data_IF_928422410614
#
_entry.id   IF_928422410614
#
_cell.length_a   1.000
_cell.length_b   1.000
_cell.length_c   1.000
_cell.angle_alpha   90.00
_cell.angle_beta   90.00
_cell.angle_gamma   90.00
#
_symmetry.space_group_name_H-M   'P 1'
#
loop_
_entity.id
_entity.type
_entity.pdbx_description
1 polymer ?
#
# COMPACT_ATOMS: atom_id res chain seq x y z
N UNK A 1 -0.80 18.27 -21.95
CA UNK A 1 -0.45 18.10 -20.89
C UNK A 1 -0.52 16.59 -20.67
N UNK A 2 0.84 15.55 -20.41
CA UNK A 2 1.01 14.43 -19.95
C UNK A 2 0.15 13.92 -18.92
N UNK A 3 -1.00 12.79 -19.45
CA UNK A 3 -2.02 12.27 -18.29
C UNK A 3 -0.83 11.68 -17.69
N UNK A 4 -0.81 11.87 -16.50
CA UNK A 4 0.10 11.67 -15.33
C UNK A 4 -0.24 9.92 -15.38
N UNK A 5 0.53 9.01 -15.57
CA UNK A 5 -0.11 7.45 -15.42
C UNK A 5 -0.26 7.37 -14.36
N UNK A 6 -1.88 6.89 -13.51
CA UNK A 6 -2.33 6.88 -12.66
C UNK A 6 -1.43 5.08 -12.25
N UNK A 7 -1.39 5.61 -11.06
CA UNK A 7 -0.60 4.30 -10.33
C UNK A 7 -1.55 2.74 -10.57
N UNK A 8 -1.57 1.84 -9.98
CA UNK A 8 -2.01 0.53 -10.30
C UNK A 8 -1.97 0.25 -8.63
N UNK A 9 -1.35 0.71 -7.82
CA UNK A 9 -1.68 0.54 -6.39
C UNK A 9 -0.90 1.47 -5.49
N UNK A 10 -0.96 1.88 -4.60
CA UNK A 10 -0.70 2.48 -3.88
C UNK A 10 -0.03 1.87 -2.45
N UNK A 11 0.81 2.44 -1.78
CA UNK A 11 1.62 1.63 -0.27
C UNK A 11 1.68 2.95 0.44
N UNK A 12 0.94 3.11 1.58
CA UNK A 12 0.90 3.97 2.81
C UNK A 12 1.72 3.26 3.80
N UNK A 13 3.04 4.42 4.09
CA UNK A 13 3.85 3.81 5.26
C UNK A 13 5.01 2.86 4.90
N UNK A 14 5.88 4.10 4.63
CA UNK A 14 7.56 4.14 4.45
C UNK A 14 8.88 3.70 4.98
N UNK A 15 8.18 2.57 6.62
CA UNK A 15 9.40 2.33 7.31
C UNK A 15 10.10 1.08 6.16
N UNK A 16 11.18 0.49 6.66
CA UNK A 16 11.91 -0.35 6.08
C UNK A 16 10.87 -1.15 5.49
N UNK A 17 10.22 -2.58 5.62
CA UNK A 17 9.69 -3.28 4.94
C UNK A 17 8.79 -2.52 3.84
N UNK A 18 8.16 -1.39 4.20
CA UNK A 18 7.33 -0.85 3.36
C UNK A 18 8.20 0.20 2.24
N UNK A 19 9.31 0.44 2.11
CA UNK A 19 10.13 0.89 1.03
C UNK A 19 10.57 -0.20 0.28
N UNK A 20 10.77 -0.96 1.12
CA UNK A 20 11.00 -2.47 -0.02
C UNK A 20 10.31 -2.98 -0.69
N UNK A 21 9.02 -3.32 0.18
CA UNK A 21 7.92 -3.57 -0.76
C UNK A 21 7.30 -2.98 -1.85
N UNK A 22 7.58 -1.37 -1.77
CA UNK A 22 7.53 -0.27 -2.86
C UNK A 22 8.23 -0.30 -4.03
N UNK A 23 9.23 -0.70 -3.60
CA UNK A 23 10.66 -0.93 -4.99
C UNK A 23 10.51 -2.69 -5.53
N UNK A 24 10.19 -3.25 -4.88
CA UNK A 24 9.99 -4.66 -5.51
C UNK A 24 9.07 -4.60 -6.54
N UNK A 25 8.07 -4.03 -5.90
CA UNK A 25 6.84 -3.88 -6.79
C UNK A 25 6.93 -3.09 -8.03
N UNK A 26 7.77 -1.77 -7.91
CA UNK A 26 8.42 -1.27 -8.98
C UNK A 26 8.97 -1.61 -10.15
N UNK A 27 10.41 -2.24 -9.47
CA UNK A 27 10.98 -3.02 -9.92
C UNK A 27 10.34 -4.49 -11.15
N UNK A 28 9.03 -4.83 -10.83
CA UNK A 28 8.23 -5.28 -11.38
C UNK A 28 7.66 -4.57 -12.90
N UNK A 29 8.09 -3.46 -12.66
CA UNK A 29 7.61 -2.83 -13.52
C UNK A 29 5.78 -2.45 -13.46
N UNK A 30 5.04 -2.38 -12.16
CA UNK A 30 4.02 -2.12 -11.73
C UNK A 30 3.87 -0.67 -11.08
N UNK A 31 3.32 0.31 -12.07
CA UNK A 31 3.37 1.71 -11.54
C UNK A 31 2.89 1.58 -10.31
N UNK A 32 3.35 2.10 -8.77
CA UNK A 32 3.18 2.36 -8.07
C UNK A 32 3.39 3.69 -7.36
N UNK A 33 2.24 4.20 -6.48
CA UNK A 33 2.42 5.44 -5.51
C UNK A 33 2.46 5.30 -4.33
N UNK A 34 3.41 6.04 -3.78
CA UNK A 34 3.63 5.73 -2.05
C UNK A 34 3.58 6.99 -1.49
N UNK A 35 3.08 6.75 -0.08
CA UNK A 35 2.42 7.93 0.95
C UNK A 35 3.33 7.36 2.23
N UNK A 36 3.64 8.85 2.88
CA UNK A 36 3.97 8.23 4.62
C UNK A 36 3.54 9.70 5.01
N UNK A 37 3.40 9.57 6.50
CA UNK A 37 3.37 10.76 7.17
C UNK A 37 4.37 11.79 7.18
N UNK A 38 5.69 11.06 7.65
CA UNK A 38 6.55 11.55 7.57
C UNK A 38 7.50 12.16 5.98
N UNK A 39 7.35 13.10 5.49
CA UNK A 39 7.52 12.77 4.21
C UNK A 39 8.68 12.84 3.80
N UNK A 40 9.48 13.20 4.42
CA UNK A 40 11.28 12.22 4.41
C UNK A 40 11.37 11.42 3.65
N UNK A 41 10.93 10.55 4.16
CA UNK A 41 10.73 9.12 4.04
C UNK A 41 9.98 9.33 2.29
N UNK A 42 9.08 9.78 1.65
CA UNK A 42 8.77 9.64 0.68
C UNK A 42 9.84 9.98 -0.10
N UNK A 43 10.90 11.52 0.00
CA UNK A 43 11.98 11.28 -0.64
C UNK A 43 12.92 10.61 -0.48
N UNK A 44 13.34 10.18 0.55
CA UNK A 44 14.36 8.51 0.68
C UNK A 44 14.19 7.54 -0.44
N UNK A 45 12.44 7.24 -0.50
CA UNK A 45 12.53 5.91 -0.69
C UNK A 45 11.94 6.28 -2.57
N UNK A 46 11.61 7.66 -3.20
CA UNK A 46 11.77 8.21 -4.53
C UNK A 46 13.45 7.89 -4.71
N UNK A 47 14.62 8.61 -3.76
CA UNK A 47 15.72 8.74 -4.44
C UNK A 47 16.64 7.44 -4.46
N UNK A 48 15.88 5.78 -3.83
CA UNK A 48 16.25 5.02 -4.04
C UNK A 48 15.76 4.01 -5.12
N UNK A 49 14.49 4.64 -5.43
CA UNK A 49 13.75 4.39 -6.58
C UNK A 49 14.48 4.48 -8.12
N UNK A 50 15.51 6.24 -7.85
CA UNK A 50 16.25 6.39 -9.11
C UNK A 50 17.32 5.93 -9.23
N UNK A 51 17.93 5.89 -8.00
CA UNK A 51 19.05 4.73 -8.20
C UNK A 51 19.50 3.18 -8.65
N UNK A 52 17.96 2.74 -8.39
CA UNK A 52 17.71 1.31 -8.50
C UNK A 52 17.07 0.96 -10.38
N UNK A 53 17.63 2.30 -11.17
CA UNK A 53 17.22 2.08 -12.19
C UNK A 53 16.44 3.27 -12.84
N UNK A 54 15.31 4.57 -12.20
CA UNK A 54 14.41 4.85 -12.24
C UNK A 54 12.92 3.90 -12.56
N UNK A 55 12.71 3.58 -11.70
CA UNK A 55 11.52 2.75 -11.07
C UNK A 55 9.89 3.31 -11.13
N UNK A 56 9.48 2.87 -11.83
CA UNK A 56 7.99 3.82 -11.77
C UNK A 56 7.26 3.62 -10.14
N UNK A 57 8.01 4.32 -9.37
CA UNK A 57 7.36 4.69 -8.12
C UNK A 57 7.31 6.25 -8.02
N UNK A 58 5.99 6.72 -8.01
CA UNK A 58 5.89 8.17 -7.67
C UNK A 58 5.26 8.23 -6.05
N UNK A 59 5.89 9.49 -5.76
CA UNK A 59 5.62 10.12 -4.40
C UNK A 59 4.61 11.18 -4.18
N UNK A 60 4.09 11.08 -2.70
CA UNK A 60 2.71 11.55 -2.83
C UNK A 60 2.60 12.55 -0.85
N UNK A 61 2.05 13.57 -0.93
CA UNK A 61 3.19 13.79 0.30
C UNK A 61 1.98 14.71 0.93
N UNK A 62 0.41 14.22 0.41
CA UNK A 62 -0.42 14.09 1.20
C UNK A 62 -1.93 12.73 1.34
N UNK A 63 -2.57 13.12 1.82
CA UNK A 63 -3.83 11.93 1.85
C UNK A 63 -4.18 11.67 0.24
N UNK A 64 -5.24 13.11 0.30
CA UNK A 64 -5.86 13.02 -0.60
C UNK A 64 -4.87 12.94 -1.95
N UNK A 65 -3.42 13.49 -2.53
CA UNK A 65 -3.26 13.19 -3.66
C UNK A 65 -2.78 11.79 -4.09
N UNK A 66 -2.08 11.04 -2.62
CA UNK A 66 -2.06 9.80 -2.81
C UNK A 66 -3.25 9.08 -3.36
N UNK A 67 -4.24 9.06 -2.62
CA UNK A 67 -5.45 8.13 -3.36
C UNK A 67 -6.12 8.97 -4.44
N UNK A 68 -5.98 9.79 -5.08
CA UNK A 68 -6.49 10.48 -6.23
C UNK A 68 -4.97 10.10 -7.32
N UNK A 69 -3.79 9.61 -7.03
CA UNK A 69 -2.96 9.43 -7.80
C UNK A 69 -3.19 7.61 -8.45
N UNK A 70 -4.02 7.09 -7.95
CA UNK A 70 -3.99 6.03 -8.04
C UNK A 70 -5.36 5.48 -8.39
N UNK A 71 -5.40 4.26 -9.58
CA UNK A 71 -6.29 3.79 -10.38
C UNK A 71 -7.89 3.06 -9.73
N UNK A 72 -8.50 3.67 -10.31
CA UNK A 72 -10.24 3.10 -9.91
C UNK A 72 -10.18 1.76 -10.39
N UNK A 73 -10.76 0.30 -9.21
CA UNK A 73 -10.95 0.71 -8.41
C UNK A 73 -9.88 0.85 -7.22
N UNK A 74 -9.41 1.56 -6.54
CA UNK A 74 -8.08 1.62 -6.05
C UNK A 74 -7.76 0.69 -5.17
N UNK A 75 -6.56 0.42 -4.77
CA UNK A 75 -6.56 -0.34 -3.74
C UNK A 75 -4.99 -0.18 -3.49
N UNK A 76 -5.10 -0.39 -1.78
CA UNK A 76 -3.68 0.73 -0.91
C UNK A 76 -3.48 -0.55 -0.33
N UNK A 77 -2.05 -0.27 0.12
CA UNK A 77 -1.66 -1.60 0.56
C UNK A 77 -1.61 -0.10 2.09
N UNK A 78 -1.68 -0.76 3.27
CA UNK A 78 -1.34 -0.51 4.65
C UNK A 78 0.47 -1.11 5.30
N UNK A 79 1.49 -0.39 5.71
CA UNK A 79 2.04 -1.27 6.58
C UNK A 79 2.68 -0.05 7.74
N UNK A 80 1.83 0.40 8.20
CA UNK A 80 2.20 1.31 9.21
C UNK A 80 2.16 0.33 10.73
N UNK A 81 2.84 1.02 12.06
CA UNK A 81 2.93 0.02 12.95
C UNK A 81 1.54 0.07 13.69
N UNK A 82 1.55 -1.22 13.96
CA UNK A 82 0.10 -1.89 14.70
C UNK A 82 -0.73 -1.39 15.62
N UNK A 83 -2.15 -0.79 16.06
CA UNK A 83 -2.96 -0.30 16.43
C UNK A 83 -2.63 1.62 15.98
N UNK A 84 -3.60 2.17 16.66
CA UNK A 84 -3.90 3.88 16.69
C UNK A 84 -3.64 3.86 15.43
N UNK A 85 -2.10 4.05 15.01
CA UNK A 85 -1.67 4.35 13.99
C UNK A 85 -2.45 3.57 12.24
N UNK A 86 -3.05 2.80 12.27
CA UNK A 86 -3.37 1.81 11.10
C UNK A 86 -4.64 2.70 10.90
N UNK A 87 -5.14 2.52 12.29
CA UNK A 87 -7.19 3.29 12.27
C UNK A 87 -6.72 4.80 11.55
N UNK A 88 -6.03 5.25 12.41
CA UNK A 88 -5.65 7.08 11.61
C UNK A 88 -5.39 6.86 10.28
N UNK A 89 -4.79 6.12 10.17
CA UNK A 89 -4.21 6.25 8.39
C UNK A 89 -5.43 5.81 7.21
N UNK A 90 -6.46 4.83 7.78
CA UNK A 90 -7.14 4.30 7.26
C UNK A 90 -8.32 5.38 6.95
N UNK A 91 -8.86 5.80 8.49
CA UNK A 91 -9.57 7.22 8.04
C UNK A 91 -9.04 8.44 7.62
N UNK A 92 -7.86 8.50 7.21
CA UNK A 92 -7.37 9.58 6.30
C UNK A 92 -6.95 9.51 5.48
N UNK A 93 -7.50 8.32 4.97
CA UNK A 93 -7.59 7.41 3.39
C UNK A 93 -9.06 7.63 2.68
N UNK A 94 -9.58 6.88 3.55
CA UNK A 94 -11.16 6.89 3.80
C UNK A 94 -11.69 8.34 3.04
N UNK A 95 -11.74 9.09 3.12
CA UNK A 95 -11.97 10.40 3.47
C UNK A 95 -12.28 10.72 1.67
N UNK A 96 -11.12 10.03 1.14
CA UNK A 96 -10.74 10.35 -0.60
C UNK A 96 -11.24 8.93 -1.07
N UNK A 97 -11.77 8.08 -0.72
CA UNK A 97 -12.25 6.82 -1.58
C UNK A 97 -13.58 6.59 -1.65
N UNK A 98 -14.18 5.99 -2.71
CA UNK A 98 -14.92 5.53 -3.23
C UNK A 98 -15.49 3.98 -2.97
N UNK A 99 -16.94 3.76 -2.55
CA UNK A 99 -17.33 2.52 -2.97
C UNK A 99 -16.73 1.51 -3.56
N UNK A 100 -16.02 -0.02 -2.86
CA UNK A 100 -15.51 -0.58 -4.29
C UNK A 100 -14.01 -0.26 -3.86
N UNK A 101 -13.56 0.43 -3.35
CA UNK A 101 -11.78 0.86 -3.58
C UNK A 101 -11.41 -0.06 -2.07
N UNK A 102 -10.34 -0.33 -2.42
CA UNK A 102 -9.79 -1.23 -1.37
C UNK A 102 -8.28 -1.10 -0.68
N UNK A 103 -8.37 -1.58 0.57
CA UNK A 103 -7.60 -1.05 1.82
C UNK A 103 -6.91 -2.36 2.02
N UNK A 104 -5.92 -2.90 2.21
CA UNK A 104 -5.30 -4.02 2.68
C UNK A 104 -4.26 -3.41 3.48
N UNK A 105 -4.72 -4.48 4.63
CA UNK A 105 -3.85 -3.81 5.89
C UNK A 105 -2.32 -5.41 6.08
N UNK A 106 -1.46 -4.81 5.60
CA UNK A 106 -0.07 -5.76 6.01
C UNK A 106 0.59 -5.85 7.07
N UNK A 107 0.30 -5.17 7.95
CA UNK A 107 1.28 -5.11 9.62
C UNK A 107 -0.03 -6.44 10.20
N UNK A 108 1.46 -6.59 10.81
CA UNK A 108 1.14 -7.94 11.85
C UNK A 108 0.10 -7.49 13.18
N UNK A 109 -1.21 -7.06 12.86
CA UNK A 109 -1.89 -6.60 13.41
C UNK A 109 -2.87 -7.77 14.53
N UNK A 110 -3.41 -7.54 15.88
CA UNK A 110 -4.49 -8.14 16.42
C UNK A 110 -5.51 -8.72 15.67
N UNK A 111 -5.92 -9.63 15.56
CA UNK A 111 -6.94 -10.55 14.58
C UNK A 111 -8.39 -9.56 14.91
N UNK A 112 -8.34 -9.10 16.37
CA UNK A 112 -10.16 -8.86 16.79
C UNK A 112 -9.87 -7.33 16.06
N UNK A 113 -8.74 -6.28 16.02
CA UNK A 113 -8.77 -5.09 15.58
C UNK A 113 -9.10 -5.31 13.96
N UNK A 114 -8.77 -6.05 13.18
CA UNK A 114 -8.83 -6.30 11.91
C UNK A 114 -10.43 -6.44 11.80
N UNK A 115 -11.05 -7.74 12.29
CA UNK A 115 -12.46 -7.68 12.04
C UNK A 115 -13.05 -6.83 12.45
N UNK A 116 -13.09 -5.71 13.59
CA UNK A 116 -13.45 -4.53 13.75
C UNK A 116 -13.37 -3.73 12.53
N UNK A 117 -11.97 -3.55 12.30
CA UNK A 117 -11.48 -2.71 11.21
C UNK A 117 -12.35 -2.77 9.73
N UNK A 118 -13.03 -4.46 9.62
CA UNK A 118 -13.53 -5.08 8.04
C UNK A 118 -14.64 -3.97 8.40
N UNK A 119 -15.41 -4.55 9.51
CA UNK A 119 -16.94 -4.01 9.68
C UNK A 119 -17.48 -2.94 9.40
N UNK A 120 -16.08 -1.44 10.00
CA UNK A 120 -16.17 0.05 9.74
C UNK A 120 -15.67 0.14 8.44
N UNK A 121 -14.94 -0.54 7.61
CA UNK A 121 -14.55 -0.03 6.16
C UNK A 121 -16.40 -0.49 5.34
N UNK A 122 -16.23 -2.13 5.47
CA UNK A 122 -17.82 -2.25 4.80
C UNK A 122 -19.04 -1.01 5.26
N UNK A 123 -19.38 -0.67 6.19
CA UNK A 123 -19.97 0.03 6.30
C UNK A 123 -20.31 1.53 5.68
N UNK A 124 -18.89 1.85 5.13
CA UNK A 124 -18.18 2.65 4.08
C UNK A 124 -17.93 2.60 2.94
N UNK A 125 -18.69 0.95 2.71
CA UNK A 125 -18.71 0.29 1.16
C UNK A 125 -17.22 0.16 0.83
N UNK A 126 -16.60 0.57 1.71
CA UNK A 126 -15.03 0.13 1.13
C UNK A 126 -14.55 -1.52 1.93
N UNK A 127 -13.55 -2.07 0.94
CA UNK A 127 -13.08 -3.31 1.27
C UNK A 127 -11.77 -3.54 1.76
N UNK A 128 -12.34 -3.83 3.42
CA UNK A 128 -10.82 -4.01 4.16
C UNK A 128 -10.36 -5.32 4.11
N UNK A 129 -9.47 -5.80 4.31
CA UNK A 129 -8.75 -7.40 4.56
C UNK A 129 -6.84 -7.40 4.43
N UNK A 130 -6.69 -8.93 5.44
CA UNK A 130 -5.24 -8.66 5.28
C UNK A 130 -4.69 -9.32 4.47
N UNK A 131 -3.53 -10.00 4.28
CA UNK A 131 -2.45 -10.40 2.89
C UNK A 131 -3.34 -11.98 2.84
N UNK A 132 -4.18 -12.43 3.55
CA UNK A 132 -4.96 -13.90 2.71
C UNK A 132 -6.08 -13.13 1.89
N UNK A 133 -6.89 -12.35 1.99
CA UNK A 133 -8.06 -11.45 1.11
C UNK A 133 -6.75 -10.70 -0.44
N UNK A 134 -5.64 -10.18 0.30
CA UNK A 134 -4.89 -9.68 -1.25
C UNK A 134 -4.34 -11.04 -1.90
N UNK A 135 -4.40 -12.36 -1.58
CA UNK A 135 -3.96 -13.33 -2.42
C UNK A 135 -5.29 -13.89 -2.77
N UNK A 136 -6.47 -13.78 -2.55
CA UNK A 136 -7.75 -14.36 -3.47
C UNK A 136 -7.74 -12.90 -4.49
N UNK A 137 -7.84 -11.72 -3.88
CA UNK A 137 -7.58 -10.84 -5.09
C UNK A 137 -6.66 -10.49 -6.03
N UNK A 138 -5.91 -11.00 -5.69
CA UNK A 138 -4.51 -10.87 -6.67
C UNK A 138 -3.33 -12.18 -6.60
N UNK A 139 -3.97 -13.07 -6.62
CA UNK A 139 -3.24 -14.27 -6.62
C UNK A 139 -3.03 -15.38 -7.72
N UNK A 140 -4.33 -14.21 -8.94
CA UNK A 140 -4.15 -14.84 -10.14
C UNK A 140 -3.15 -13.82 -10.63
N UNK A 141 -2.67 -12.34 -10.40
CA UNK A 141 -1.99 -11.85 -10.62
C UNK A 141 -0.34 -12.38 -10.41
N UNK A 142 0.21 -13.17 -10.73
CA UNK A 142 1.56 -13.78 -10.30
C UNK A 142 2.54 -12.85 -10.04
N UNK A 143 2.80 -11.74 -10.91
CA UNK A 143 4.09 -11.22 -10.71
C UNK A 143 3.61 -10.02 -9.24
N UNK A 144 2.48 -9.06 -8.70
CA UNK A 144 2.22 -8.82 -7.46
C UNK A 144 1.96 -9.28 -6.54
N UNK A 145 1.49 -10.88 -6.31
CA UNK A 145 1.67 -11.79 -5.17
C UNK A 145 3.36 -12.10 -5.23
N UNK A 146 3.55 -12.78 -6.04
CA UNK A 146 5.51 -12.76 -6.20
C UNK A 146 6.09 -11.59 -5.32
N UNK A 147 5.71 -10.08 -5.67
CA UNK A 147 6.08 -9.17 -4.67
C UNK A 147 6.20 -9.44 -2.97
N UNK A 148 4.92 -9.53 -2.93
CA UNK A 148 4.37 -9.21 -1.74
C UNK A 148 4.45 -11.16 -0.57
N UNK A 149 4.47 -12.30 -1.86
CA UNK A 149 4.98 -13.45 -1.08
C UNK A 149 5.73 -14.56 -1.36
N UNK A 150 6.45 -13.61 -2.52
CA UNK A 150 7.64 -14.51 -2.75
C UNK A 150 9.09 -14.42 -2.13
N UNK A 151 10.08 -15.40 -2.24
CA UNK A 151 11.05 -15.17 -1.05
C UNK A 151 11.29 -14.41 -0.98
N UNK A 152 11.90 -13.38 -1.49
CA UNK A 152 12.02 -11.96 -1.22
C UNK A 152 11.21 -11.03 -0.07
N UNK A 153 9.88 -11.19 -0.38
CA UNK A 153 8.80 -10.24 -0.21
C UNK A 153 8.81 -11.42 1.48
N UNK A 154 8.96 -12.49 1.64
CA UNK A 154 8.82 -13.50 2.87
C UNK A 154 9.67 -13.15 3.65
N UNK A 155 10.86 -13.20 3.43
CA UNK A 155 12.09 -13.19 4.02
C UNK A 155 11.92 -11.77 4.92
N UNK A 156 11.40 -10.19 3.97
CA UNK A 156 11.58 -9.45 4.33
C UNK A 156 10.44 -9.32 5.58
N UNK A 157 9.60 -9.58 5.27
CA UNK A 157 7.81 -9.96 6.09
C UNK A 157 8.72 -10.71 7.41
N UNK A 158 8.91 -11.86 7.26
CA UNK A 158 9.35 -12.47 8.58
C UNK A 158 10.52 -11.80 9.77
N UNK A 159 11.32 -11.00 8.84
CA UNK A 159 12.72 -10.22 9.97
C UNK A 159 11.71 -9.03 10.87
N UNK A 160 10.74 -9.10 10.78
CA UNK A 160 10.04 -8.02 11.24
C UNK A 160 8.92 -8.38 12.48
N UNK A 161 8.41 -9.45 12.32
CA UNK A 161 7.85 -10.96 13.58
C UNK A 161 9.13 -11.00 14.14
#
# INVERSE_FOLDING_TARGET
>A
MESAALSQIGLAGLAVMGQNLALNIAEKGFPISVYNRTTSKVDETLDRAHREGQLPLFGQYTPKDFVLSIKKPRSIIILVKAGAPVDQTIAALSAYMEPGDTIIDGGNEWYENTERRMVDASASGLLLGNGGFWRRRWGASRALFDAWWGPQGLLEYSSYT
#
